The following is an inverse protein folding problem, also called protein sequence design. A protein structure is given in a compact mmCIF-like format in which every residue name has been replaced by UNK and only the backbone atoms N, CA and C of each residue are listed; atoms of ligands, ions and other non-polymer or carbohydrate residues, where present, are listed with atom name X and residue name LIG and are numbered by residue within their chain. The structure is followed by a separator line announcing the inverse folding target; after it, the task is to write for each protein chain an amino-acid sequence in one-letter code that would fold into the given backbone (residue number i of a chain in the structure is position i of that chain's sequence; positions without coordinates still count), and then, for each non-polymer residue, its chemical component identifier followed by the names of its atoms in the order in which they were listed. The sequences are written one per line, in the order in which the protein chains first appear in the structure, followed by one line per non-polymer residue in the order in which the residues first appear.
data_IF_444147635450
#
_entry.id   IF_444147635450
#
_cell.length_a   1.000
_cell.length_b   1.000
_cell.length_c   1.000
_cell.angle_alpha   90.00
_cell.angle_beta   90.00
_cell.angle_gamma   90.00
#
_symmetry.space_group_name_H-M   'P 1'
#
loop_
_entity.id
_entity.type
_entity.pdbx_description
1 polymer ?
#
# COMPACT_ATOMS: atom_id res chain seq x y z
N UNK A 1 -9.84 16.90 -21.02
CA UNK A 1 -9.47 16.03 -22.20
C UNK A 1 -8.21 16.84 -23.19
N UNK A 2 -8.91 17.39 -23.44
CA UNK A 2 -7.50 18.50 -24.25
C UNK A 2 -6.75 18.82 -24.00
N UNK A 3 -6.34 19.33 -22.26
CA UNK A 3 -5.09 19.33 -21.86
C UNK A 3 -4.51 17.89 -21.84
N UNK A 4 -5.03 16.42 -21.51
CA UNK A 4 -4.07 15.56 -21.79
C UNK A 4 -3.39 14.73 -22.96
N UNK A 5 -3.82 15.29 -24.05
CA UNK A 5 -3.35 15.76 -25.30
C UNK A 5 -2.59 16.36 -25.80
N UNK A 6 -2.04 17.28 -25.20
CA UNK A 6 -0.76 18.73 -25.14
C UNK A 6 -0.10 17.93 -24.24
N UNK A 7 -0.36 17.32 -23.37
CA UNK A 7 0.29 16.90 -21.84
C UNK A 7 1.41 15.50 -22.96
N UNK A 8 0.63 14.75 -23.47
CA UNK A 8 0.94 13.54 -23.98
C UNK A 8 2.19 13.62 -25.18
N UNK A 9 1.48 14.93 -26.37
CA UNK A 9 2.10 15.68 -27.26
C UNK A 9 4.27 15.56 -26.80
N UNK A 10 3.69 16.60 -25.67
CA UNK A 10 5.03 16.95 -24.72
C UNK A 10 5.84 15.75 -24.19
N UNK A 11 5.69 14.48 -23.70
CA UNK A 11 5.92 13.48 -23.42
C UNK A 11 5.65 13.79 -21.78
N UNK A 12 4.50 14.59 -21.36
CA UNK A 12 4.60 14.34 -20.18
C UNK A 12 3.55 13.98 -19.49
N UNK A 13 4.15 12.61 -18.52
CA UNK A 13 3.07 11.73 -18.00
C UNK A 13 2.40 12.58 -16.94
N UNK A 14 1.25 12.49 -17.37
CA UNK A 14 -0.12 12.90 -16.05
C UNK A 14 -0.76 11.17 -15.67
N UNK A 15 -0.28 11.33 -14.01
CA UNK A 15 -0.45 10.63 -13.13
C UNK A 15 -2.42 10.87 -12.80
N UNK A 16 -2.75 9.92 -12.49
CA UNK A 16 -4.51 10.19 -13.08
C UNK A 16 -4.64 10.48 -11.04
N UNK A 17 -5.35 11.56 -11.00
CA UNK A 17 -6.19 11.83 -9.66
C UNK A 17 -6.67 10.45 -9.13
N UNK A 18 -7.94 10.11 -9.94
CA UNK A 18 -8.67 8.58 -9.08
C UNK A 18 -7.42 8.14 -8.49
N UNK A 19 -6.07 7.72 -8.98
CA UNK A 19 -5.49 6.91 -8.12
C UNK A 19 -4.97 7.78 -7.52
N UNK A 20 -4.17 9.13 -7.77
CA UNK A 20 -2.75 9.79 -6.88
C UNK A 20 -3.55 10.33 -5.21
N UNK A 21 -5.14 10.55 -5.13
CA UNK A 21 -5.66 10.67 -4.42
C UNK A 21 -6.74 9.64 -3.38
N UNK A 22 -6.14 8.63 -3.73
CA UNK A 22 -7.10 7.67 -3.63
C UNK A 22 -6.49 6.87 -1.83
N UNK A 23 -5.19 7.77 -1.38
CA UNK A 23 -4.62 7.67 -0.37
C UNK A 23 -5.79 8.40 1.14
N UNK A 24 -6.41 8.85 0.86
CA UNK A 24 -7.33 9.43 1.67
C UNK A 24 -8.38 8.55 1.86
N UNK A 25 -9.06 7.80 0.93
CA UNK A 25 -9.78 6.92 0.87
C UNK A 25 -9.16 5.52 1.82
N UNK A 26 -8.26 5.40 1.24
CA UNK A 26 -7.13 4.30 1.73
C UNK A 26 -7.29 4.49 2.99
N UNK A 27 -7.02 5.34 3.84
CA UNK A 27 -6.93 5.89 5.37
C UNK A 27 -8.61 5.55 6.11
N UNK A 28 -8.94 6.41 5.77
CA UNK A 28 -10.69 6.01 5.74
C UNK A 28 -10.89 4.75 5.86
N UNK A 29 -10.53 4.20 5.18
CA UNK A 29 -11.38 2.71 5.12
C UNK A 29 -10.71 2.09 6.40
N UNK A 30 -8.89 2.22 6.80
CA UNK A 30 -8.38 1.74 8.18
C UNK A 30 -9.22 2.33 9.24
N UNK A 31 -9.31 3.32 8.95
CA UNK A 31 -10.08 4.07 10.26
C UNK A 31 -11.30 3.51 10.49
N UNK A 32 -12.25 2.97 10.05
CA UNK A 32 -13.84 2.47 9.57
C UNK A 32 -13.39 0.95 9.78
N UNK A 33 -12.75 0.22 9.59
CA UNK A 33 -11.91 -1.16 10.42
C UNK A 33 -11.19 -0.98 11.38
N UNK A 34 -10.77 -0.36 12.15
CA UNK A 34 -10.37 0.19 13.58
C UNK A 34 -11.80 0.35 14.54
N UNK A 35 -12.23 1.08 14.14
CA UNK A 35 -14.09 1.65 14.59
C UNK A 35 -14.94 0.39 14.97
N UNK A 36 -14.96 -0.71 13.82
CA UNK A 36 -15.57 -2.04 13.70
C UNK A 36 -14.73 -3.04 15.24
N UNK A 37 -13.71 -3.10 14.67
CA UNK A 37 -12.81 -4.13 15.62
C UNK A 37 -12.97 -3.74 17.02
N UNK A 38 -13.22 -2.22 17.27
CA UNK A 38 -13.15 -1.83 18.56
C UNK A 38 -11.60 -2.11 19.59
N UNK A 39 -10.65 -2.35 18.73
CA UNK A 39 -9.24 -2.64 19.11
C UNK A 39 -8.37 -1.86 18.33
N UNK A 40 -7.16 -1.37 19.29
CA UNK A 40 -6.40 -0.48 18.61
C UNK A 40 -5.28 -1.20 18.08
N UNK A 41 -4.80 -1.27 16.36
CA UNK A 41 -3.87 -1.93 15.97
C UNK A 41 -2.39 -2.01 16.82
N UNK A 42 -2.10 -3.21 16.49
CA UNK A 42 -0.93 -3.53 17.27
C UNK A 42 -0.98 -3.15 18.48
N UNK A 43 -2.00 -3.40 19.31
CA UNK A 43 -1.76 -3.35 20.92
C UNK A 43 -1.87 -4.45 21.54
N UNK A 44 -1.99 -5.66 20.68
CA UNK A 44 -2.06 -7.02 21.46
C UNK A 44 -0.42 -7.58 20.55
N UNK A 45 0.07 -7.10 20.07
CA UNK A 45 1.59 -7.54 19.64
C UNK A 45 2.23 -6.88 19.33
N UNK A 46 2.51 -5.85 20.12
CA UNK A 46 3.41 -4.64 20.27
C UNK A 46 4.64 -5.39 21.06
N UNK A 47 3.92 -5.63 22.03
CA UNK A 47 4.38 -6.12 23.16
C UNK A 47 5.75 -7.51 22.80
N UNK A 48 4.97 -8.31 22.21
CA UNK A 48 5.01 -9.77 21.58
C UNK A 48 6.24 -9.76 20.88
N UNK A 49 5.90 -8.71 19.45
CA UNK A 49 6.98 -8.36 19.09
C UNK A 49 8.69 -7.72 19.29
N UNK A 50 8.29 -6.68 20.59
CA UNK A 50 9.45 -6.28 21.03
C UNK A 50 10.31 -7.03 21.39
N UNK A 51 9.55 -8.15 22.39
CA UNK A 51 10.07 -9.73 23.12
C UNK A 51 11.17 -10.81 22.10
N UNK A 52 9.93 -10.72 21.10
CA UNK A 52 10.76 -11.32 20.42
C UNK A 52 11.75 -11.17 19.63
N UNK A 53 11.77 -9.78 19.01
CA UNK A 53 12.81 -8.92 18.29
C UNK A 53 14.10 -8.63 19.77
N UNK A 54 13.67 -8.87 20.78
CA UNK A 54 15.00 -8.01 21.96
C UNK A 54 15.71 -10.12 22.20
N UNK A 55 14.50 -11.19 21.76
CA UNK A 55 15.46 -12.33 21.89
C UNK A 55 16.29 -12.85 20.58
N UNK A 56 15.82 -12.32 19.57
CA UNK A 56 16.42 -12.09 18.24
C UNK A 56 18.02 -11.55 18.16
N UNK A 57 17.52 -10.32 18.98
CA UNK A 57 19.06 -9.65 19.23
C UNK A 57 19.63 -9.87 20.23
N UNK A 58 19.45 -10.51 21.03
CA UNK A 58 20.29 -11.24 22.39
C UNK A 58 21.03 -12.42 21.56
N UNK A 59 20.41 -13.23 21.21
CA UNK A 59 20.65 -14.34 20.23
C UNK A 59 22.07 -14.05 19.43
N UNK A 60 22.06 -12.98 18.43
CA UNK A 60 23.13 -11.99 17.25
C UNK A 60 24.18 -11.67 18.19
N UNK A 61 24.09 -11.05 19.16
CA UNK A 61 25.41 -10.74 20.13
C UNK A 61 26.16 -11.58 20.70
N UNK A 62 25.93 -12.88 20.87
CA UNK A 62 26.04 -13.57 21.66
C UNK A 62 26.94 -14.38 20.64
N UNK A 63 26.27 -14.75 19.27
CA UNK A 63 26.88 -15.54 18.14
C UNK A 63 27.95 -14.76 17.64
N UNK A 64 27.81 -13.43 17.22
CA UNK A 64 29.04 -12.25 16.89
C UNK A 64 29.93 -12.00 17.97
N UNK A 65 29.61 -11.99 19.09
CA UNK A 65 30.38 -11.26 20.02
C UNK A 65 30.73 -9.61 20.69
N UNK A 66 29.91 -9.30 19.09
CA UNK A 66 29.81 -7.55 18.90
C UNK A 66 28.23 -7.60 19.65
N UNK A 67 28.10 -6.04 20.32
CA UNK A 67 26.45 -5.49 20.97
C UNK A 67 26.33 -4.31 19.87
N UNK A 68 25.04 -4.20 19.69
CA UNK A 68 24.16 -3.48 18.96
C UNK A 68 24.57 -1.98 19.60
N UNK A 69 24.77 -1.10 19.04
CA UNK A 69 24.91 0.78 19.41
C UNK A 69 23.16 0.36 19.78
N UNK A 70 23.08 1.51 21.17
CA UNK A 70 21.86 1.62 22.35
C UNK A 70 21.03 2.22 21.07
N UNK A 71 21.26 3.45 19.86
CA UNK A 71 20.22 3.69 18.96
C UNK A 71 19.66 2.42 18.00
N UNK A 72 20.80 1.30 17.60
CA UNK A 72 20.17 0.39 16.71
C UNK A 72 19.31 -0.65 17.82
N UNK A 73 19.89 -1.05 18.93
CA UNK A 73 19.21 -1.65 19.84
C UNK A 73 17.45 -1.19 19.94
N UNK A 74 17.23 -0.55 20.50
CA UNK A 74 15.95 0.60 20.51
C UNK A 74 15.06 0.21 19.28
N UNK A 75 15.51 1.24 18.17
CA UNK A 75 15.16 1.03 16.94
C UNK A 75 14.18 -0.33 17.03
N UNK A 76 15.51 -1.64 16.89
CA UNK A 76 15.05 -2.86 16.48
C UNK A 76 14.27 -3.49 17.40
N UNK A 77 14.01 -3.35 18.69
CA UNK A 77 12.87 -3.79 19.70
C UNK A 77 11.83 -3.00 19.49
N UNK A 78 11.85 -1.78 19.35
CA UNK A 78 10.45 -1.01 18.70
C UNK A 78 9.82 -1.75 18.14
N UNK A 79 8.25 -2.64 18.52
CA UNK A 79 7.39 -3.13 17.72
C UNK A 79 6.50 -2.14 16.87
N UNK A 80 5.60 -2.35 15.64
CA UNK A 80 5.24 -0.88 15.43
C UNK A 80 4.12 -0.60 16.01
N UNK A 81 3.91 0.85 15.56
CA UNK A 81 3.21 1.78 16.53
C UNK A 81 1.48 1.39 15.09
N UNK A 82 0.35 2.38 15.44
CA UNK A 82 -0.92 2.42 14.79
C UNK A 82 -0.35 2.97 13.39
N UNK A 83 0.36 4.11 13.69
CA UNK A 83 0.95 5.00 12.63
C UNK A 83 1.48 4.23 11.44
N UNK A 84 2.95 3.09 11.97
CA UNK A 84 3.60 2.71 11.42
C UNK A 84 2.46 1.85 10.64
N UNK A 85 1.59 0.83 11.28
CA UNK A 85 0.51 0.01 10.44
C UNK A 85 0.15 0.90 9.04
N UNK A 86 -0.46 2.05 9.54
CA UNK A 86 -1.26 2.80 8.25
C UNK A 86 -0.39 2.98 7.47
N UNK A 87 0.94 3.76 7.39
CA UNK A 87 1.93 3.81 6.42
C UNK A 87 2.35 2.81 5.51
N UNK A 88 2.84 1.54 6.49
CA UNK A 88 2.51 0.50 6.11
C UNK A 88 1.91 -0.28 4.65
N UNK A 89 0.22 -0.01 5.53
CA UNK A 89 -0.69 -0.56 4.55
C UNK A 89 -1.03 0.36 3.42
N UNK A 90 -0.82 1.75 3.76
CA UNK A 90 -1.37 2.74 2.75
C UNK A 90 0.56 2.73 1.52
N UNK A 91 1.41 2.74 1.67
CA UNK A 91 2.46 2.14 0.92
C UNK A 91 2.21 1.19 -0.09
N UNK A 92 1.86 -0.14 0.78
CA UNK A 92 1.55 -1.48 -0.01
C UNK A 92 0.47 -1.26 -1.17
N UNK A 93 -0.42 -0.37 -0.63
CA UNK A 93 -1.80 -0.63 -1.18
C UNK A 93 -1.94 0.56 -2.68
N UNK A 94 -0.46 1.59 -2.78
CA UNK A 94 -0.34 2.48 -3.30
C UNK A 94 0.42 2.07 -4.42
N UNK A 95 1.68 1.14 -3.91
CA UNK A 95 2.55 0.28 -4.53
C UNK A 95 1.73 -0.70 -5.99
N UNK A 96 0.93 -1.49 -5.16
CA UNK A 96 0.30 -2.36 -5.88
C UNK A 96 -0.71 -1.99 -7.32
N UNK A 97 -1.49 -0.99 -6.66
CA UNK A 97 -2.44 0.04 -7.42
C UNK A 97 -1.12 0.67 -8.65
N UNK A 98 -0.34 1.16 -8.23
CA UNK A 98 0.56 1.68 -9.30
C UNK A 98 0.96 0.85 -10.28
N UNK A 99 1.52 -0.52 -9.83
CA UNK A 99 2.21 -1.60 -10.74
C UNK A 99 0.77 -1.86 -11.93
N UNK A 100 -0.31 -2.38 -10.87
CA UNK A 100 -1.59 -2.52 -12.14
C UNK A 100 -1.90 -1.74 -12.96
N UNK A 101 -2.16 -0.63 -13.00
CA UNK A 101 -1.91 0.44 -13.38
C UNK A 101 -1.10 0.51 -15.20
N UNK A 102 0.16 0.58 -14.53
CA UNK A 102 1.35 0.87 -15.32
C UNK A 102 1.48 -0.43 -16.42
N UNK A 103 1.52 -1.77 -15.88
CA UNK A 103 1.33 -3.02 -16.22
C UNK A 103 0.12 -3.22 -17.53
N UNK A 104 -0.98 -2.74 -16.84
CA UNK A 104 -2.29 -2.23 -17.84
C UNK A 104 -2.04 -1.70 -19.24
N UNK A 105 -0.98 -0.49 -19.16
CA UNK A 105 -0.90 0.70 -19.56
C UNK A 105 0.17 0.26 -20.77
N UNK A 106 1.04 -0.58 -20.21
CA UNK A 106 2.25 -1.03 -21.15
C UNK A 106 1.96 -2.25 -21.35
N UNK A 107 1.59 -2.85 -21.07
CA UNK A 107 0.68 -4.36 -22.02
C UNK A 107 0.03 -4.38 -23.02
N UNK A 108 -0.99 -2.97 -23.11
CA UNK A 108 -1.44 -2.94 -24.10
C UNK A 108 -1.59 -1.63 -24.97
N UNK A 109 -1.27 -1.86 -26.46
CA UNK A 109 -0.38 -0.75 -27.32
C UNK A 109 -2.04 0.24 -27.39
N UNK A 110 -2.84 -0.08 -27.30
CA UNK A 110 -4.54 0.39 -27.49
C UNK A 110 -4.57 1.69 -26.46
N UNK A 111 -4.04 1.62 -25.28
CA UNK A 111 -4.38 2.34 -23.91
C UNK A 111 -3.33 3.76 -24.24
N UNK A 112 -3.61 4.76 -24.45
CA UNK A 112 -3.26 6.10 -25.16
C UNK A 112 -2.32 6.26 -23.84
N UNK A 113 -2.81 6.78 -22.70
CA UNK A 113 -2.45 7.06 -21.26
C UNK A 113 -2.84 6.45 -20.16
N UNK A 114 -1.93 6.89 -19.08
CA UNK A 114 -2.24 6.15 -17.47
C UNK A 114 -3.44 6.65 -16.94
N UNK A 115 -4.31 7.63 -17.53
CA UNK A 115 -5.78 8.15 -16.61
C UNK A 115 -6.58 6.68 -17.36
N UNK A 116 -6.31 6.10 -18.69
CA UNK A 116 -7.33 5.19 -19.41
C UNK A 116 -6.63 4.00 -18.79
N UNK A 117 -5.42 3.46 -18.69
CA UNK A 117 -5.25 2.69 -18.10
C UNK A 117 -6.11 2.08 -16.25
N UNK A 118 -6.26 3.39 -15.43
CA UNK A 118 -6.97 3.39 -14.59
C UNK A 118 -7.91 3.04 -14.71
N UNK A 119 -8.77 3.48 -15.76
CA UNK A 119 -9.95 3.38 -15.67
C UNK A 119 -10.47 1.93 -16.10
N UNK A 120 -9.49 1.20 -17.07
CA UNK A 120 -9.77 0.22 -17.44
C UNK A 120 -9.86 -0.87 -16.03
N UNK A 121 -8.46 -0.65 -15.15
CA UNK A 121 -8.40 -1.46 -14.19
C UNK A 121 -9.93 -1.62 -13.03
N UNK A 122 -10.45 -0.50 -12.97
CA UNK A 122 -11.41 0.60 -12.39
C UNK A 122 -12.48 -0.69 -12.81
N UNK A 123 -12.98 -0.86 -14.05
CA UNK A 123 -13.99 -1.44 -14.99
C UNK A 123 -13.95 -2.36 -14.63
N UNK A 124 -12.55 -3.47 -14.98
CA UNK A 124 -12.03 -4.59 -15.24
C UNK A 124 -12.74 -5.25 -13.10
N UNK A 125 -12.14 -4.71 -12.17
CA UNK A 125 -12.39 -5.01 -11.28
C UNK A 125 -13.71 -5.03 -10.87
N UNK A 126 -14.73 -3.71 -11.23
CA UNK A 126 -16.35 -3.65 -11.29
C UNK A 126 -17.06 -5.08 -11.91
N UNK A 127 -16.37 -4.97 -13.07
CA UNK A 127 -17.02 -6.39 -14.12
C UNK A 127 -17.01 -8.12 -13.58
N UNK A 128 -15.59 -7.94 -12.97
CA UNK A 128 -15.33 -9.38 -12.13
C UNK A 128 -16.56 -9.58 -11.35
N UNK A 129 -16.20 -8.55 -10.15
CA UNK A 129 -17.66 -8.80 -9.22
C UNK A 129 -19.13 -8.78 -9.75
N UNK A 130 -19.77 -7.96 -10.65
CA UNK A 130 -20.76 -8.18 -10.93
C UNK A 130 -21.35 -9.38 -12.16
N UNK A 131 -19.73 -10.14 -12.63
CA UNK A 131 -20.00 -11.52 -13.36
C UNK A 131 -20.23 -12.74 -11.85
N UNK A 132 -19.31 -12.68 -10.79
CA UNK A 132 -19.43 -13.24 -9.92
C UNK A 132 -20.74 -12.82 -9.10
N UNK A 133 -21.21 -11.65 -8.90
CA UNK A 133 -22.77 -11.93 -8.56
C UNK A 133 -24.25 -12.54 -8.82
N UNK A 134 -23.82 -12.98 -10.30
CA UNK A 134 -24.84 -13.99 -11.13
C UNK A 134 -25.73 -12.60 -11.49
N UNK A 135 -25.67 -11.63 -11.66
CA UNK A 135 -26.41 -10.48 -11.70
C UNK A 135 -26.07 -9.54 -13.65
N UNK A 136 -25.28 -10.84 -14.42
CA UNK A 136 -25.55 -10.15 -15.70
C UNK A 136 -26.42 -11.36 -16.38
N UNK A 137 -26.60 -11.23 -17.52
CA UNK A 137 -28.33 -12.20 -17.98
C UNK A 137 -27.55 -12.73 -18.23
#
# INVERSE_FOLDING_TARGET
PEADEVFAQKGVIVIPDMYLNAGGVTVSYFEWLKNLSHVRYGRMEKRFTENVNSTILNQIEQLSGKTADTKARELIKHGPDEVDLVYSGLEETMINATHEIMNTWKENPAIPDMRTAAYVVAINKVATIYAELGIFP
#
